data_IF_378135704775
#
_entry.id   IF_378135704775
#
_cell.length_a   1.000
_cell.length_b   1.000
_cell.length_c   1.000
_cell.angle_alpha   90.00
_cell.angle_beta   90.00
_cell.angle_gamma   90.00
#
_symmetry.space_group_name_H-M   'P 1'
#
loop_
_entity.id
_entity.type
_entity.pdbx_description
1 polymer ?
#
# COMPACT_ATOMS: atom_id res chain seq x y z
N UNK A 1 -15.28 -5.85 16.80
CA UNK A 1 -15.81 -6.63 15.16
C UNK A 1 -14.60 -7.97 15.39
N UNK A 2 -15.73 -8.80 15.21
CA UNK A 2 -15.32 -10.41 14.92
C UNK A 2 -14.17 -9.83 13.62
N UNK A 3 -12.57 -9.96 14.10
CA UNK A 3 -11.28 -9.12 13.49
C UNK A 3 -11.02 -10.23 12.15
N UNK A 4 -10.94 -9.66 10.72
CA UNK A 4 -10.41 -10.40 9.82
C UNK A 4 -9.11 -11.01 10.26
N UNK A 5 -8.53 -12.01 9.78
CA UNK A 5 -7.87 -12.79 9.99
C UNK A 5 -6.99 -13.48 9.00
N UNK A 6 -5.47 -13.46 9.30
CA UNK A 6 -4.99 -13.94 7.99
C UNK A 6 -4.99 -14.99 7.22
N UNK A 7 -5.61 -16.06 8.33
CA UNK A 7 -5.82 -17.49 8.03
C UNK A 7 -6.97 -17.83 7.18
N UNK A 8 -7.86 -16.78 7.24
CA UNK A 8 -8.98 -16.72 5.95
C UNK A 8 -8.99 -15.85 4.90
N UNK A 9 -7.20 -15.06 4.70
CA UNK A 9 -6.70 -14.13 3.67
C UNK A 9 -5.90 -14.92 2.87
N UNK A 10 -5.23 -16.62 3.27
CA UNK A 10 -3.96 -16.91 2.90
C UNK A 10 -4.31 -17.95 1.26
N UNK A 11 -4.32 -17.53 0.82
CA UNK A 11 -4.31 -18.18 -1.07
C UNK A 11 -4.99 -17.17 -1.36
N UNK A 12 -5.39 -15.57 -1.04
CA UNK A 12 -6.23 -14.61 -1.72
C UNK A 12 -5.31 -13.77 -1.71
N UNK A 13 -5.90 -12.60 -2.79
CA UNK A 13 -5.22 -11.09 -2.91
C UNK A 13 -6.36 -10.38 -2.60
N UNK A 14 -5.76 -9.70 -1.32
CA UNK A 14 -6.83 -8.82 -0.80
C UNK A 14 -6.58 -7.53 -0.70
N UNK A 15 -7.25 -6.88 -0.95
CA UNK A 15 -7.11 -5.11 -1.11
C UNK A 15 -8.32 -4.27 0.05
N UNK A 16 -7.41 -3.94 0.82
CA UNK A 16 -8.01 -2.98 2.34
C UNK A 16 -8.14 -1.78 1.60
N UNK A 17 -9.07 -1.08 1.70
CA UNK A 17 -9.50 0.08 0.92
C UNK A 17 -9.83 1.03 2.00
N UNK A 18 -10.04 2.68 2.41
CA UNK A 18 -10.56 3.17 2.93
C UNK A 18 -10.50 4.84 3.50
N UNK A 19 -10.63 5.52 4.07
CA UNK A 19 -9.71 7.32 4.08
C UNK A 19 -8.90 6.88 5.23
N UNK A 20 -8.44 8.34 5.19
CA UNK A 20 -7.02 8.81 6.28
C UNK A 20 -7.69 8.34 7.51
N UNK A 21 -7.27 8.20 8.24
CA UNK A 21 -7.79 7.69 9.58
C UNK A 21 -8.10 5.85 9.79
N UNK A 22 -8.82 5.56 8.78
CA UNK A 22 -9.38 4.01 8.81
C UNK A 22 -9.35 3.12 9.36
N UNK A 23 -8.05 3.41 10.05
CA UNK A 23 -7.22 2.19 10.27
C UNK A 23 -6.57 0.90 9.19
N UNK A 24 -6.77 1.38 8.00
CA UNK A 24 -6.21 0.40 7.02
C UNK A 24 -4.95 -0.03 7.09
N UNK A 25 -3.93 0.80 7.58
CA UNK A 25 -2.32 0.38 7.93
C UNK A 25 -2.77 0.01 9.40
N UNK A 26 -3.37 -0.01 10.22
CA UNK A 26 -3.54 -0.76 11.71
C UNK A 26 -4.03 -2.33 10.85
N UNK A 27 -4.70 -2.58 10.47
CA UNK A 27 -5.34 -3.44 10.16
C UNK A 27 -4.71 -4.28 8.77
N UNK A 28 -3.96 -4.04 8.38
CA UNK A 28 -2.27 -4.44 7.69
C UNK A 28 -1.03 -4.98 7.87
N UNK A 29 -1.12 -4.36 9.33
CA UNK A 29 0.22 -4.39 10.06
C UNK A 29 -0.43 -5.62 11.03
N UNK A 30 -1.84 -5.71 11.53
CA UNK A 30 -2.34 -7.03 12.43
C UNK A 30 -1.84 -8.48 11.85
N UNK A 31 -2.63 -7.89 9.96
CA UNK A 31 -2.54 -9.10 9.41
C UNK A 31 -1.07 -9.46 8.78
N UNK A 32 -0.35 -8.32 8.72
CA UNK A 32 1.38 -8.99 8.82
C UNK A 32 1.83 -10.20 10.21
N UNK A 33 1.66 -9.42 11.27
CA UNK A 33 1.76 -10.12 12.51
C UNK A 33 1.14 -11.10 12.71
N UNK A 34 0.44 -11.75 12.50
CA UNK A 34 -0.39 -12.52 12.37
C UNK A 34 0.33 -14.08 11.17
N UNK A 35 0.13 -13.05 9.87
CA UNK A 35 1.30 -13.89 8.93
C UNK A 35 2.72 -14.46 8.98
N UNK A 36 3.73 -13.50 10.17
CA UNK A 36 5.10 -13.78 10.51
C UNK A 36 4.56 -14.91 11.55
N UNK A 37 3.81 -15.49 12.22
CA UNK A 37 3.67 -16.05 13.14
C UNK A 37 2.97 -17.61 12.62
N UNK A 38 1.74 -17.40 11.43
CA UNK A 38 2.05 -18.54 10.50
C UNK A 38 2.68 -19.53 9.08
N UNK A 39 3.38 -18.30 9.18
CA UNK A 39 4.39 -18.16 7.78
C UNK A 39 5.92 -18.45 8.10
N UNK A 40 6.86 -19.33 7.25
CA UNK A 40 8.14 -19.35 7.33
C UNK A 40 8.50 -17.76 7.24
N UNK A 41 9.59 -17.08 7.68
CA UNK A 41 9.75 -15.64 7.78
C UNK A 41 10.31 -15.49 6.21
N UNK A 42 11.01 -16.23 6.05
CA UNK A 42 11.52 -16.61 4.89
C UNK A 42 9.90 -16.13 3.09
N UNK A 43 9.24 -16.35 3.39
CA UNK A 43 8.38 -16.34 2.60
C UNK A 43 7.48 -15.36 2.13
N UNK A 44 7.47 -14.66 2.97
CA UNK A 44 7.35 -13.06 3.31
C UNK A 44 8.18 -11.93 2.72
N UNK A 45 7.48 -11.34 1.98
CA UNK A 45 8.22 -9.88 1.30
C UNK A 45 6.92 -8.90 1.69
N UNK A 46 7.59 -7.59 2.29
CA UNK A 46 6.80 -6.57 2.83
C UNK A 46 7.25 -5.36 1.87
N UNK A 47 6.47 -4.96 0.72
CA UNK A 47 6.61 -3.66 -0.31
C UNK A 47 6.19 -2.31 0.71
N UNK A 48 6.78 -1.63 1.55
CA UNK A 48 6.08 -0.54 1.97
C UNK A 48 6.31 1.16 1.43
N UNK A 49 5.05 1.01 0.85
CA UNK A 49 4.78 2.03 0.09
C UNK A 49 4.44 3.74 0.48
N UNK A 50 3.83 3.56 1.90
CA UNK A 50 3.94 4.34 2.79
C UNK A 50 5.25 5.42 3.27
N UNK A 51 4.79 6.95 2.95
CA UNK A 51 5.75 7.80 3.70
C UNK A 51 5.41 7.57 5.14
N UNK A 52 7.05 7.53 6.37
CA UNK A 52 6.76 8.07 7.44
C UNK A 52 5.56 8.71 7.65
N UNK A 53 5.11 8.59 8.99
CA UNK A 53 3.85 9.48 9.45
C UNK A 53 4.18 10.58 9.80
N UNK A 54 3.50 11.80 9.10
CA UNK A 54 3.41 13.23 8.70
C UNK A 54 2.09 14.15 9.12
N UNK A 55 2.52 15.29 9.55
CA UNK A 55 1.06 16.01 9.94
C UNK A 55 1.21 17.38 8.52
N UNK A 56 0.50 17.64 7.78
CA UNK A 56 0.50 18.31 6.94
C UNK A 56 -0.80 19.28 6.58
N UNK A 57 -1.15 20.36 6.54
CA UNK A 57 -2.26 20.98 6.18
C UNK A 57 -3.80 20.55 7.52
N UNK A 58 -2.75 20.65 8.50
CA UNK A 58 -4.33 19.83 9.68
C UNK A 58 -3.99 18.77 9.62
N UNK A 59 -3.91 17.75 8.93
CA UNK A 59 -4.08 16.06 8.41
C UNK A 59 -2.82 15.37 8.49
N UNK A 60 -3.17 14.20 9.38
CA UNK A 60 -2.17 13.28 10.29
C UNK A 60 -1.79 12.25 8.76
N UNK A 61 -0.81 12.04 7.96
CA UNK A 61 -1.40 10.73 6.64
C UNK A 61 0.26 10.27 6.88
N UNK A 62 0.28 9.09 5.96
CA UNK A 62 1.20 8.27 6.03
C UNK A 62 1.28 7.06 7.07
N UNK A 63 2.21 6.41 7.31
CA UNK A 63 1.86 5.39 8.24
C UNK A 63 2.85 4.56 7.58
N UNK A 64 3.83 4.16 7.78
CA UNK A 64 4.69 2.82 7.25
C UNK A 64 4.60 1.69 8.71
N UNK A 65 3.91 0.76 8.04
CA UNK A 65 4.39 -0.65 9.36
C UNK A 65 5.43 -0.81 10.21
N UNK A 66 6.60 -0.45 10.06
CA UNK A 66 7.53 -0.29 10.97
C UNK A 66 7.02 0.67 12.69
N UNK A 67 6.12 1.77 12.28
CA UNK A 67 5.39 2.71 13.21
C UNK A 67 4.07 1.85 13.83
N UNK A 68 3.49 0.44 13.55
CA UNK A 68 2.29 -0.14 14.44
C UNK A 68 2.94 -1.08 15.04
N UNK A 69 4.33 -1.89 14.41
CA UNK A 69 4.72 -3.25 14.56
C UNK A 69 5.87 -2.96 15.13
N UNK A 70 6.64 -4.25 15.41
CA UNK A 70 8.00 -4.62 15.65
C UNK A 70 8.59 -5.67 14.40
N UNK A 71 9.18 -5.55 13.46
CA UNK A 71 9.41 -6.16 12.44
C UNK A 71 11.02 -7.46 13.20
N UNK A 72 10.98 -8.39 12.85
CA UNK A 72 11.63 -8.91 12.59
C UNK A 72 12.91 -8.90 11.86
N UNK A 73 14.31 -9.07 12.45
CA UNK A 73 15.25 -8.55 11.89
C UNK A 73 15.80 -9.14 9.83
N UNK A 74 14.55 -10.91 10.29
CA UNK A 74 15.19 -11.35 9.59
C UNK A 74 14.20 -11.05 8.21
N UNK A 75 12.92 -10.51 8.62
CA UNK A 75 11.59 -10.59 7.50
C UNK A 75 12.43 -9.50 6.27
N UNK A 76 11.75 -9.97 5.29
CA UNK A 76 12.40 -9.08 3.82
C UNK A 76 11.49 -7.92 4.12
N UNK A 77 11.73 -6.87 4.80
CA UNK A 77 10.78 -5.63 4.65
C UNK A 77 11.56 -4.46 3.71
N UNK A 78 11.02 -4.05 2.88
CA UNK A 78 11.34 -3.26 2.30
C UNK A 78 10.85 -1.69 1.78
N UNK A 79 11.42 -1.19 2.21
CA UNK A 79 10.87 0.35 2.70
C UNK A 79 11.07 1.29 1.34
N UNK A 80 10.18 2.10 0.75
CA UNK A 80 10.33 2.85 -0.32
C UNK A 80 10.48 3.98 0.13
N UNK A 81 11.51 4.95 -0.29
CA UNK A 81 11.80 6.40 -0.17
C UNK A 81 10.92 7.65 -0.93
N UNK A 82 9.84 7.59 -0.18
CA UNK A 82 8.79 8.51 -0.79
C UNK A 82 8.03 9.69 -0.12
N UNK A 83 7.11 10.83 -0.83
CA UNK A 83 6.78 11.77 -0.12
C UNK A 83 4.97 11.25 -0.72
N UNK A 84 4.53 12.49 0.00
CA UNK A 84 2.65 12.89 0.14
C UNK A 84 2.49 13.79 -1.13
N UNK A 85 2.23 13.56 -2.25
CA UNK A 85 2.48 14.60 -3.68
C UNK A 85 1.36 15.29 -3.64
N UNK A 86 0.50 15.48 -2.67
CA UNK A 86 -0.77 16.47 -2.47
C UNK A 86 -0.69 17.02 -1.09
N UNK A 87 -0.43 16.95 -0.17
CA UNK A 87 -0.21 17.14 0.56
C UNK A 87 1.51 18.08 1.40
N UNK A 88 2.51 17.29 0.83
CA UNK A 88 3.85 17.99 0.93
C UNK A 88 4.35 18.79 -0.13
N UNK A 89 3.11 18.62 -1.53
CA UNK A 89 3.60 19.68 -2.19
C UNK A 89 2.58 21.24 -2.36
N UNK A 90 3.78 22.42 -2.57
CA UNK A 90 2.98 23.81 -2.69
C UNK A 90 2.69 23.97 -4.25
N UNK A 91 2.96 23.32 -5.18
CA UNK A 91 2.40 23.79 -6.88
C UNK A 91 2.28 22.50 -7.26
N UNK A 92 1.30 22.38 -8.16
CA UNK A 92 1.02 21.28 -9.02
C UNK A 92 2.09 20.83 -9.99
N UNK A 93 2.67 21.33 -10.31
CA UNK A 93 3.79 20.89 -11.31
C UNK A 93 5.39 19.91 -10.01
N UNK A 94 5.22 20.17 -8.90
CA UNK A 94 6.10 19.56 -7.48
C UNK A 94 5.20 18.34 -7.45
N UNK A 95 3.85 18.51 -6.82
CA UNK A 95 3.08 17.50 -6.72
C UNK A 95 3.05 16.21 -8.09
N UNK A 96 3.36 16.58 -8.96
CA UNK A 96 3.13 15.72 -10.36
C UNK A 96 4.66 15.35 -10.78
N UNK A 97 5.56 15.99 -10.30
CA UNK A 97 7.31 15.30 -10.10
C UNK A 97 7.36 14.22 -8.65
N UNK A 98 6.80 14.44 -7.47
CA UNK A 98 6.90 13.63 -6.81
C UNK A 98 6.44 12.26 -6.71
N UNK A 99 4.93 12.00 -7.43
CA UNK A 99 4.48 11.45 -8.11
C UNK A 99 5.15 10.60 -9.24
N UNK A 100 5.35 11.03 -10.06
CA UNK A 100 6.27 10.05 -11.00
C UNK A 100 7.81 9.77 -10.01
N UNK A 101 8.65 10.43 -9.32
CA UNK A 101 9.78 9.88 -8.16
C UNK A 101 9.06 8.52 -7.61
N UNK A 102 7.98 9.40 -6.89
CA UNK A 102 7.10 8.11 -6.07
C UNK A 102 7.37 6.38 -7.17
N UNK A 103 6.60 6.80 -8.31
CA UNK A 103 6.17 5.84 -9.35
C UNK A 103 7.45 5.17 -9.59
N UNK A 104 9.10 5.51 -9.97
CA UNK A 104 9.64 5.43 -9.89
C UNK A 104 10.12 4.36 -9.04
N UNK A 105 10.53 4.80 -7.63
CA UNK A 105 11.09 3.95 -6.97
C UNK A 105 10.70 2.68 -6.14
N UNK A 106 8.73 2.79 -6.44
CA UNK A 106 8.24 1.85 -5.95
C UNK A 106 8.18 0.81 -7.28
N UNK A 107 8.19 1.33 -8.71
CA UNK A 107 8.14 -0.11 -9.62
C UNK A 107 10.04 -0.43 -9.58
N UNK A 108 10.85 0.34 -9.34
CA UNK A 108 12.30 -0.48 -8.75
C UNK A 108 11.76 -1.51 -7.97
N UNK A 109 11.03 -1.31 -6.46
CA UNK A 109 11.01 -2.66 -5.52
C UNK A 109 9.76 -3.52 -5.90
N UNK A 110 8.65 -3.35 -7.05
CA UNK A 110 7.92 -4.26 -7.90
C UNK A 110 8.69 -5.23 -8.55
N UNK A 111 9.59 -4.98 -9.46
CA UNK A 111 10.54 -5.40 -10.44
C UNK A 111 11.50 -5.91 -9.44
N UNK A 112 12.20 -6.14 -8.63
CA UNK A 112 13.26 -6.67 -7.71
C UNK A 112 12.33 -8.04 -6.84
N UNK A 113 10.76 -7.29 -6.53
CA UNK A 113 10.22 -8.42 -6.24
C UNK A 113 9.66 -9.76 -7.13
N UNK A 114 9.47 -9.05 -8.49
CA UNK A 114 8.97 -10.33 -9.54
C UNK A 114 10.34 -10.55 -9.47
N UNK A 115 11.73 -10.73 -9.42
CA UNK A 115 12.36 -11.25 -9.86
C UNK A 115 13.21 -12.62 -8.76
N UNK A 116 12.55 -11.82 -7.88
CA UNK A 116 12.92 -13.01 -6.63
C UNK A 116 11.65 -13.18 -5.64
N UNK A 117 10.43 -13.79 -6.58
CA UNK A 117 9.10 -13.82 -5.48
C UNK A 117 9.29 -14.00 -4.11
N UNK A 118 8.10 -13.73 -3.16
CA UNK A 118 7.59 -15.14 -2.08
C UNK A 118 6.48 -15.19 -2.19
N UNK A 119 5.98 -16.35 -1.58
CA UNK A 119 4.52 -16.94 -1.51
C UNK A 119 3.79 -15.73 -1.20
N UNK A 120 4.18 -15.26 0.14
CA UNK A 120 3.55 -14.23 0.97
C UNK A 120 3.79 -13.07 0.41
N UNK A 121 2.90 -11.39 -0.22
CA UNK A 121 3.36 -10.44 -0.38
C UNK A 121 2.15 -9.50 0.44
N UNK A 122 3.08 -8.27 0.95
CA UNK A 122 2.25 -7.69 1.37
C UNK A 122 2.75 -5.95 0.93
N UNK A 123 1.99 -5.41 0.54
CA UNK A 123 1.96 -3.66 0.11
C UNK A 123 1.47 -2.94 0.50
N UNK A 124 2.01 -2.15 1.35
CA UNK A 124 1.58 -0.95 1.93
C UNK A 124 1.10 0.34 1.19
N UNK A 125 0.38 0.97 1.51
CA UNK A 125 -0.07 2.41 0.21
C UNK A 125 0.07 2.17 -1.37
N UNK A 126 -0.63 0.97 -1.76
CA UNK A 126 -0.05 1.12 -3.13
C UNK A 126 -0.95 2.08 -3.77
N UNK A 127 -1.72 3.28 -3.14
CA UNK A 127 -2.08 4.43 -4.22
C UNK A 127 -1.28 5.30 -4.48
N UNK A 128 0.46 5.22 -3.56
CA UNK A 128 1.57 6.43 -3.86
C UNK A 128 2.36 5.39 -5.46
N UNK A 129 2.30 4.51 -5.30
CA UNK A 129 2.66 4.04 -6.86
C UNK A 129 1.83 4.38 -8.29
N UNK A 130 0.34 4.06 -7.76
CA UNK A 130 -0.84 4.18 -8.71
C UNK A 130 -1.05 6.05 -9.04
N UNK A 131 0.06 6.86 -8.37
CA UNK A 131 -0.19 8.44 -9.10
C UNK A 131 0.24 8.23 -10.15
N UNK A 132 1.68 7.60 -10.52
CA UNK A 132 2.04 7.74 -11.76
C UNK A 132 2.72 6.49 -12.09
N UNK A 133 2.75 5.32 -11.54
CA UNK A 133 2.96 3.44 -11.79
C UNK A 133 2.57 3.22 -12.96
N UNK A 134 2.65 1.88 -12.82
CA UNK A 134 2.26 1.14 -13.53
C UNK A 134 1.62 0.67 -13.02
N UNK A 135 -0.14 0.13 -13.61
CA UNK A 135 -0.89 -0.78 -12.26
C UNK A 135 -0.53 -2.39 -12.98
N UNK A 136 -0.25 -2.54 -14.61
CA UNK A 136 0.05 -4.08 -15.06
C UNK A 136 1.15 -3.93 -14.39
N UNK A 137 2.30 -3.29 -13.75
CA UNK A 137 3.16 -4.09 -13.03
C UNK A 137 2.64 -4.51 -11.80
N UNK A 138 2.11 -3.57 -11.15
CA UNK A 138 2.00 -3.73 -9.63
C UNK A 138 0.53 -5.33 -9.85
N UNK A 139 -0.29 -5.21 -11.03
CA UNK A 139 -1.11 -6.80 -11.10
C UNK A 139 0.36 -8.22 -10.89
N UNK A 140 1.24 -7.63 -11.89
CA UNK A 140 2.00 -8.96 -12.10
C UNK A 140 2.96 -8.74 -10.71
N UNK A 141 3.18 -8.18 -9.92
CA UNK A 141 4.03 -8.52 -8.58
C UNK A 141 2.53 -9.03 -7.80
N UNK A 142 1.50 -8.61 -7.42
CA UNK A 142 0.37 -9.49 -7.43
C UNK A 142 0.14 -11.21 -7.26
N UNK A 143 0.25 -11.24 -8.89
CA UNK A 143 0.26 -12.93 -9.47
C UNK A 143 1.16 -13.66 -9.11
N UNK A 144 2.87 -13.28 -8.79
CA UNK A 144 3.07 -14.03 -8.35
C UNK A 144 3.59 -14.64 -7.13
N UNK A 145 2.79 -13.58 -6.15
CA UNK A 145 2.19 -14.42 -4.89
C UNK A 145 0.97 -15.21 -4.88
N UNK A 146 0.96 -16.31 -3.93
CA UNK A 146 -0.10 -16.89 -3.62
C UNK A 146 -0.90 -16.17 -2.59
N UNK A 147 -0.55 -15.45 -2.09
CA UNK A 147 -1.13 -14.65 -1.23
C UNK A 147 -0.30 -13.47 -1.29
N UNK A 148 -1.21 -12.36 -1.78
CA UNK A 148 -1.36 -10.59 -1.10
C UNK A 148 -2.27 -10.17 -0.29
N UNK A 149 -1.56 -9.12 0.50
CA UNK A 149 -2.33 -8.63 1.15
C UNK A 149 -2.21 -7.13 0.96
N UNK A 150 -2.72 -6.09 0.42
CA UNK A 150 -2.02 -4.71 0.51
C UNK A 150 -3.40 -3.19 0.24
N UNK A 151 -2.70 -2.23 1.08
CA UNK A 151 -3.97 -1.44 1.66
C UNK A 151 -3.88 -0.03 0.54
N UNK A 152 -4.69 0.62 0.18
CA UNK A 152 -5.09 1.95 -0.76
C UNK A 152 -5.91 2.80 -0.17
N UNK A 153 -5.30 4.03 -0.24
CA UNK A 153 -6.62 5.41 0.24
C UNK A 153 -7.88 5.15 -1.05
N UNK A 154 -8.56 5.42 0.12
CA UNK A 154 -9.86 5.82 -0.95
C UNK A 154 -11.25 6.75 0.48
N UNK A 155 -10.92 7.87 -0.68
CA UNK A 155 -11.99 8.69 0.13
C UNK A 155 -11.80 10.45 -0.21
N UNK A 156 -11.88 11.50 0.45
CA UNK A 156 -12.17 12.57 -0.19
C UNK A 156 -11.48 13.69 0.67
N UNK A 157 -10.87 13.23 2.10
CA UNK A 157 -10.16 13.73 3.30
C UNK A 157 -8.74 14.76 2.53
N UNK A 158 -8.17 14.05 1.68
CA UNK A 158 -6.84 14.41 0.92
C UNK A 158 -7.42 15.02 0.21
N UNK A 159 -6.84 16.37 0.14
CA UNK A 159 -6.85 17.44 -1.11
C UNK A 159 -7.24 16.67 -2.51
N UNK A 160 -7.85 16.91 -3.15
CA UNK A 160 -7.96 16.38 -4.78
C UNK A 160 -7.68 16.88 -5.19
N UNK A 161 -6.67 18.37 -5.69
CA UNK A 161 -5.44 18.37 -6.39
C UNK A 161 -4.06 18.36 -6.00
N UNK A 162 -3.66 17.99 -7.05
CA UNK A 162 -3.97 17.81 -8.80
C UNK A 162 -4.78 16.95 -9.18
N UNK A 163 -5.97 17.26 -9.77
CA UNK A 163 -6.75 16.08 -10.41
C UNK A 163 -6.33 15.02 -11.34
N UNK A 164 -5.09 15.05 -11.87
CA UNK A 164 -4.49 14.02 -12.79
C UNK A 164 -4.00 13.25 -11.78
N UNK A 165 -3.65 13.58 -10.47
CA UNK A 165 -2.85 12.43 -9.36
C UNK A 165 -4.58 11.62 -8.77
N UNK A 166 -5.15 12.35 -8.72
CA UNK A 166 -6.83 11.95 -7.76
C UNK A 166 -7.41 10.75 -8.63
N UNK A 167 -7.25 11.37 -10.06
CA UNK A 167 -8.37 10.65 -11.10
C UNK A 167 -7.60 9.44 -11.47
N UNK A 168 -6.34 8.92 -11.84
CA UNK A 168 -5.20 7.87 -11.64
C UNK A 168 -5.65 7.08 -10.68
N UNK A 169 -5.43 7.45 -9.77
CA UNK A 169 -5.16 7.24 -7.99
C UNK A 169 -6.68 6.45 -8.19
N UNK A 170 -7.99 7.06 -8.45
CA UNK A 170 -8.85 6.60 -8.24
C UNK A 170 -9.64 5.53 -9.61
N UNK A 171 -8.99 5.55 -10.36
CA UNK A 171 -9.24 4.69 -11.78
C UNK A 171 -8.33 3.33 -10.97
N UNK A 172 -6.99 3.27 -11.16
CA UNK A 172 -6.25 2.49 -10.51
C UNK A 172 -6.60 1.59 -9.30
N UNK A 173 -6.83 2.47 -8.73
CA UNK A 173 -7.67 1.59 -7.61
C UNK A 173 -9.05 1.13 -7.76
N UNK A 174 -9.70 1.18 -8.72
CA UNK A 174 -11.31 1.11 -9.08
C UNK A 174 -10.76 -0.10 -9.69
N UNK A 175 -9.71 -0.57 -10.65
CA UNK A 175 -9.43 -1.40 -11.63
C UNK A 175 -8.68 -2.67 -10.84
N UNK A 176 -8.11 -2.15 -9.75
CA UNK A 176 -7.50 -3.32 -8.92
C UNK A 176 -8.37 -4.08 -8.21
N UNK A 177 -9.52 -3.23 -7.76
CA UNK A 177 -10.32 -4.08 -6.71
C UNK A 177 -11.05 -4.94 -8.06
N UNK A 178 -10.95 -4.80 -9.42
CA UNK A 178 -11.44 -6.07 -10.03
C UNK A 178 -10.66 -7.26 -9.93
N UNK A 179 -9.49 -6.80 -9.90
CA UNK A 179 -8.74 -8.11 -9.95
C UNK A 179 -7.99 -8.58 -8.57
N UNK A 180 -8.32 -8.48 -7.64
CA UNK A 180 -8.43 -9.25 -6.17
C UNK A 180 -9.41 -9.85 -5.99
N UNK A 181 -8.91 -11.18 -5.02
CA UNK A 181 -10.48 -11.75 -4.52
C UNK A 181 -11.21 -11.38 -3.78
N UNK A 182 -10.87 -10.42 -2.45
CA UNK A 182 -11.46 -9.91 -1.66
C UNK A 182 -11.16 -8.65 -1.54
N UNK A 183 -12.52 -7.65 -1.46
CA UNK A 183 -12.02 -5.99 -0.95
C UNK A 183 -12.65 -5.82 0.24
N UNK A 184 -11.81 -5.31 1.09
CA UNK A 184 -12.24 -4.71 2.43
C UNK A 184 -12.48 -3.43 2.44
N UNK A 185 -13.63 -2.89 2.96
CA UNK A 185 -14.01 -1.39 3.10
C UNK A 185 -13.93 -0.93 4.56
N UNK A 186 -13.06 -0.23 5.09
CA UNK A 186 -12.91 0.63 6.16
C UNK A 186 -13.96 1.49 6.19
N UNK A 187 -14.80 2.25 6.87
CA UNK A 187 -15.76 3.26 6.95
C UNK A 187 -15.06 4.03 7.60
N UNK A 188 -15.03 5.72 7.56
CA UNK A 188 -14.61 6.61 8.51
C UNK A 188 -15.09 6.45 9.87
N UNK A 189 -13.83 6.76 10.63
CA UNK A 189 -14.66 6.87 12.22
C UNK A 189 -14.72 8.28 12.39
#
# INVERSE_FOLDING_TARGET
MEGMDYSRLRGMRTLIVGEVGSGKTTLTAELLAQAIKAEPIEAITVLDFAPRSFTARGLKAGGAIDEYIQLPRELRYIKACVRGPRLQSKTRVEALAIARENARETSRLLEAYIRSPTPVLFVNDVTIHLHAGSLSLLTRALEEAQTAILNAYRGVRIPAEPLEITERERRGVAELAKRVDVVVELLPI
#
